data_IF_706376036717
#
_entry.id   IF_706376036717
#
_cell.length_a   1.000
_cell.length_b   1.000
_cell.length_c   1.000
_cell.angle_alpha   90.00
_cell.angle_beta   90.00
_cell.angle_gamma   90.00
#
_symmetry.space_group_name_H-M   'P 1'
#
loop_
_entity.id
_entity.type
_entity.pdbx_description
1 polymer ?
#
# COMPACT_ATOMS: atom_id res chain seq x y z
N UNK A 1 1.32 -6.73 -5.47
CA UNK A 1 2.16 -5.67 -4.98
C UNK A 1 1.77 -5.20 -4.14
N UNK A 2 2.41 -4.67 -3.01
CA UNK A 2 2.45 -3.87 -1.75
C UNK A 2 3.11 -2.75 -1.87
N UNK A 3 2.45 -1.74 -2.17
CA UNK A 3 2.78 -0.01 -2.19
C UNK A 3 2.58 0.30 -0.88
N UNK A 4 3.62 1.30 -0.43
CA UNK A 4 3.88 2.07 0.77
C UNK A 4 4.54 3.46 0.58
N UNK A 5 4.24 4.39 0.08
CA UNK A 5 4.72 5.67 -0.96
C UNK A 5 3.55 6.93 -0.28
N UNK A 6 4.54 7.69 -0.43
CA UNK A 6 3.17 8.89 -0.53
C UNK A 6 2.09 8.73 -1.69
N UNK A 7 0.71 9.16 -1.51
CA UNK A 7 -0.10 9.73 -2.42
C UNK A 7 -0.58 10.38 -2.77
N UNK A 8 -0.27 10.83 -3.62
CA UNK A 8 0.13 12.02 -4.82
C UNK A 8 -0.57 11.54 -6.06
N UNK A 9 -0.91 12.72 -6.90
CA UNK A 9 -1.01 12.44 -8.03
C UNK A 9 -0.01 11.57 -9.44
N UNK A 10 1.14 11.67 -8.81
CA UNK A 10 2.17 11.17 -9.44
C UNK A 10 2.42 9.37 -8.94
N UNK A 11 1.90 9.59 -7.82
CA UNK A 11 1.46 7.69 -7.27
C UNK A 11 0.61 7.77 -7.78
N UNK A 12 -0.27 7.60 -8.13
CA UNK A 12 -1.67 7.56 -8.52
C UNK A 12 -1.63 6.75 -10.04
N UNK A 13 -0.34 7.94 -11.05
CA UNK A 13 -0.32 7.23 -12.12
C UNK A 13 0.60 5.91 -11.92
N UNK A 14 1.49 5.81 -11.06
CA UNK A 14 2.30 4.77 -10.71
C UNK A 14 1.84 3.80 -10.85
N UNK A 15 0.64 3.50 -10.11
CA UNK A 15 -0.28 2.56 -9.23
C UNK A 15 -1.13 2.10 -10.36
N UNK A 16 -1.59 3.27 -11.61
CA UNK A 16 -2.59 2.60 -12.28
C UNK A 16 -1.76 2.01 -13.44
N UNK A 17 -0.21 2.64 -13.90
CA UNK A 17 0.94 1.42 -14.64
C UNK A 17 1.11 0.67 -14.42
N UNK A 18 1.32 -0.28 -13.23
CA UNK A 18 1.63 -0.90 -12.76
C UNK A 18 0.41 -2.25 -12.57
N UNK A 19 -0.37 -1.75 -12.75
CA UNK A 19 -2.26 -2.62 -12.97
C UNK A 19 -2.39 -2.71 -14.52
N UNK A 20 -2.11 -1.83 -14.86
CA UNK A 20 -1.97 -1.49 -16.90
C UNK A 20 -1.09 -2.72 -17.31
N UNK A 21 0.46 -2.79 -16.63
CA UNK A 21 1.19 -4.20 -16.61
C UNK A 21 0.67 -5.47 -16.36
N UNK A 22 -0.42 -5.30 -15.80
CA UNK A 22 -1.10 -6.41 -14.99
C UNK A 22 -0.65 -7.37 -13.95
N UNK A 23 -0.57 -6.14 -12.64
CA UNK A 23 -0.33 -6.61 -11.51
C UNK A 23 -1.81 -6.20 -10.61
N UNK A 24 -1.72 -6.72 -9.77
CA UNK A 24 -2.53 -6.30 -8.35
C UNK A 24 -1.91 -5.92 -7.44
N UNK A 25 -2.76 -4.80 -6.75
CA UNK A 25 -1.82 -3.87 -6.17
C UNK A 25 -2.77 -3.41 -4.68
N UNK A 26 -2.15 -3.03 -3.66
CA UNK A 26 -2.75 -2.67 -2.63
C UNK A 26 -1.83 -1.69 -1.75
N UNK A 27 -2.04 -0.45 -1.64
CA UNK A 27 -1.26 0.88 -0.92
C UNK A 27 -1.51 1.35 0.16
N UNK A 28 -0.80 1.82 0.91
CA UNK A 28 -0.92 2.77 2.01
C UNK A 28 0.25 3.97 2.15
N UNK A 29 -0.12 5.21 2.30
CA UNK A 29 0.89 5.87 2.53
C UNK A 29 1.78 5.67 3.35
N UNK A 30 3.50 6.23 3.04
CA UNK A 30 4.35 6.17 4.05
C UNK A 30 4.89 7.15 5.04
N UNK A 31 3.62 8.15 4.57
CA UNK A 31 3.62 9.41 5.94
C UNK A 31 2.26 9.98 6.23
N UNK A 32 1.66 9.94 7.25
CA UNK A 32 0.38 10.68 7.57
C UNK A 32 -0.04 11.62 6.71
N UNK A 33 0.64 12.58 6.95
CA UNK A 33 0.58 14.20 6.35
C UNK A 33 0.48 14.17 4.88
N UNK A 34 0.76 13.04 3.88
CA UNK A 34 1.25 12.80 2.27
C UNK A 34 0.15 12.67 1.61
N UNK A 35 -0.96 12.09 2.02
CA UNK A 35 -1.76 11.84 1.12
C UNK A 35 -2.62 13.31 1.34
N UNK A 36 -2.38 13.14 -0.38
CA UNK A 36 -4.12 13.87 -1.27
C UNK A 36 -5.68 13.38 -1.39
N UNK A 37 -5.95 13.69 -0.73
CA UNK A 37 -7.73 12.62 -0.38
C UNK A 37 -8.37 12.51 -1.28
N UNK A 38 -8.40 13.67 -2.46
CA UNK A 38 -8.89 13.54 -3.33
C UNK A 38 -8.43 12.42 -4.17
N UNK A 39 -6.80 12.09 -4.72
CA UNK A 39 -6.16 10.91 -4.99
C UNK A 39 -6.75 9.87 -4.31
N UNK A 40 -6.52 9.65 -3.43
CA UNK A 40 -7.07 8.43 -2.83
C UNK A 40 -8.56 8.26 -2.87
N UNK A 41 -9.10 9.11 -3.05
CA UNK A 41 -10.39 8.68 -3.61
C UNK A 41 -10.80 8.33 -4.97
N UNK A 42 -10.61 8.80 -5.71
CA UNK A 42 -10.21 8.77 -7.21
C UNK A 42 -9.86 7.46 -7.38
N UNK A 43 -8.63 6.88 -6.63
CA UNK A 43 -8.19 5.47 -7.00
C UNK A 43 -8.66 4.81 -6.25
N UNK A 44 -9.40 4.65 -5.16
CA UNK A 44 -10.60 3.86 -4.70
C UNK A 44 -11.23 3.69 -5.63
N UNK A 45 -11.75 5.19 -6.07
CA UNK A 45 -13.04 4.70 -6.80
C UNK A 45 -13.33 3.87 -8.39
N UNK A 46 -11.87 4.28 -8.59
CA UNK A 46 -11.49 3.25 -9.59
C UNK A 46 -11.37 1.67 -9.64
N UNK A 47 -11.46 1.17 -7.75
CA UNK A 47 -11.44 0.20 -7.84
C UNK A 47 -9.90 -0.58 -7.31
N UNK A 48 -9.01 0.29 -6.76
CA UNK A 48 -7.91 -0.27 -6.11
C UNK A 48 -8.11 0.35 -5.04
N UNK A 49 -7.30 -0.86 -4.38
CA UNK A 49 -7.35 -1.32 -2.87
C UNK A 49 -6.20 -0.24 -2.13
N UNK A 50 -7.14 0.82 -1.65
CA UNK A 50 -6.49 2.01 -1.03
C UNK A 50 -6.73 2.37 0.34
N UNK A 51 -5.47 2.29 1.08
CA UNK A 51 -5.97 2.19 2.95
C UNK A 51 -4.88 3.83 3.05
N UNK A 52 -5.68 4.96 3.01
CA UNK A 52 -4.71 5.97 3.25
C UNK A 52 -5.77 7.27 3.05
N UNK A 53 -5.44 8.40 3.99
CA UNK A 53 -6.08 9.43 4.15
C UNK A 53 -4.82 10.20 4.50
N UNK A 54 -5.06 11.81 4.68
CA UNK A 54 -4.46 12.70 5.78
C UNK A 54 -4.58 13.09 6.82
N UNK A 55 -3.55 13.24 7.32
CA UNK A 55 -3.87 13.07 9.06
C UNK A 55 -4.31 12.00 10.00
N UNK A 56 -3.85 10.67 8.96
CA UNK A 56 -3.86 9.63 9.97
C UNK A 56 -3.54 9.99 11.40
N UNK A 57 -4.10 8.39 12.70
CA UNK A 57 -3.48 8.59 13.90
C UNK A 57 -2.40 7.72 13.50
N UNK A 58 -1.28 6.94 14.65
CA UNK A 58 -0.02 6.38 14.40
C UNK A 58 -0.94 4.66 14.64
N UNK A 59 -1.79 4.70 15.11
CA UNK A 59 -2.57 3.32 15.00
C UNK A 59 -3.33 3.15 13.72
N UNK A 60 -3.42 4.14 12.57
CA UNK A 60 -4.64 4.48 11.37
C UNK A 60 -3.16 4.01 10.87
N UNK A 61 -2.61 4.56 10.72
CA UNK A 61 -1.51 4.41 9.46
C UNK A 61 -0.86 3.01 9.92
N UNK A 62 -0.38 2.36 10.54
CA UNK A 62 0.30 1.07 10.81
C UNK A 62 -1.26 -0.23 10.68
N UNK A 63 -2.24 0.21 10.65
CA UNK A 63 -3.48 -0.20 10.14
C UNK A 63 -3.19 -0.64 8.82
N UNK A 64 -3.37 0.68 8.30
CA UNK A 64 -3.10 0.55 7.02
C UNK A 64 -2.44 -0.01 5.82
N UNK A 65 -0.81 -0.01 6.64
CA UNK A 65 0.13 -1.17 5.92
C UNK A 65 -0.03 -2.90 6.42
N UNK A 66 -0.75 -2.42 7.80
CA UNK A 66 -1.47 -4.25 7.56
C UNK A 66 -2.61 -4.11 6.41
N UNK A 67 -3.28 -3.75 6.58
CA UNK A 67 -4.14 -4.02 5.13
C UNK A 67 -3.77 -4.05 3.79
N UNK A 68 -2.44 -3.97 3.77
CA UNK A 68 -1.99 -4.48 2.32
C UNK A 68 -0.89 -5.60 2.39
N UNK A 69 -0.45 -5.61 3.71
CA UNK A 69 0.23 -7.20 3.72
C UNK A 69 -0.44 -8.20 4.53
N UNK A 70 -1.43 -8.22 4.88
CA UNK A 70 -2.40 -9.37 5.24
C UNK A 70 -2.62 -10.23 4.21
N UNK A 71 -2.21 -11.26 4.05
CA UNK A 71 -2.86 -12.41 3.13
C UNK A 71 -4.22 -12.55 3.33
N UNK A 72 -4.82 -12.62 2.54
CA UNK A 72 -6.52 -13.00 2.88
C UNK A 72 -7.45 -12.83 1.42
N UNK A 73 -8.18 -14.23 1.24
CA UNK A 73 -9.08 -14.42 0.32
C UNK A 73 -7.67 -15.29 -0.71
N UNK A 74 -8.24 -14.10 -1.58
CA UNK A 74 -7.02 -14.51 -3.33
C UNK A 74 -5.65 -13.53 -3.20
N UNK A 75 -5.64 -12.55 -1.98
CA UNK A 75 -4.35 -11.49 -1.85
C UNK A 75 -3.44 -12.51 -1.36
N UNK A 76 -2.23 -12.28 -1.95
CA UNK A 76 -1.37 -13.30 -1.44
C UNK A 76 -0.01 -12.59 -2.25
N UNK A 77 0.44 -11.29 -1.27
CA UNK A 77 1.81 -10.92 -1.46
C UNK A 77 2.81 -11.30 -1.99
N UNK A 78 3.60 -10.72 -2.92
CA UNK A 78 4.73 -11.29 -3.65
C UNK A 78 6.31 -10.28 -4.13
N UNK A 79 5.98 -9.03 -3.65
CA UNK A 79 6.07 -8.30 -4.22
C UNK A 79 6.19 -6.82 -3.35
N UNK A 80 7.41 -6.14 -2.49
CA UNK A 80 6.99 -4.89 -1.92
C UNK A 80 7.38 -3.77 -2.59
N UNK A 81 7.24 -2.92 -2.85
CA UNK A 81 7.35 -1.05 -3.22
C UNK A 81 7.36 0.07 -1.98
N UNK A 82 8.48 0.19 -1.96
CA UNK A 82 7.96 1.02 -0.30
C UNK A 82 8.70 1.81 -0.94
N UNK A 83 8.82 3.12 0.01
CA UNK A 83 9.90 4.33 0.61
C UNK A 83 9.46 5.07 1.84
N UNK A 84 10.51 4.47 3.01
CA UNK A 84 11.02 4.62 4.01
C UNK A 84 11.25 3.50 4.90
N UNK A 85 11.08 2.18 4.16
CA UNK A 85 10.95 1.19 4.61
C UNK A 85 9.93 0.35 5.87
N UNK A 86 8.73 1.25 5.96
CA UNK A 86 7.76 0.99 7.18
C UNK A 86 7.13 -0.59 7.05
N UNK A 87 6.71 -0.67 5.41
CA UNK A 87 5.99 -1.88 4.94
C UNK A 87 6.88 -2.94 5.16
N UNK A 88 8.22 -2.65 4.55
CA UNK A 88 9.40 -3.90 4.44
C UNK A 88 9.52 -4.40 6.32
N UNK A 89 9.69 -3.57 7.30
CA UNK A 89 9.39 -3.56 8.76
C UNK A 89 8.73 -4.12 8.61
N UNK A 90 7.45 -3.83 8.69
CA UNK A 90 6.13 -4.39 9.14
C UNK A 90 5.96 -6.05 8.60
N UNK A 91 6.22 -6.21 7.52
CA UNK A 91 6.21 -7.76 7.15
C UNK A 91 7.22 -8.80 7.30
N UNK A 92 8.28 -8.00 7.62
CA UNK A 92 9.72 -8.83 8.21
C UNK A 92 9.22 -9.51 9.40
N UNK A 93 8.45 -8.35 10.77
CA UNK A 93 8.26 -8.15 11.71
C UNK A 93 6.88 -9.13 11.91
N UNK A 94 6.10 -9.02 11.16
CA UNK A 94 4.80 -9.27 11.58
C UNK A 94 4.06 -10.12 10.37
N UNK A 95 4.31 -10.17 9.32
CA UNK A 95 4.02 -11.28 8.58
C UNK A 95 5.36 -12.18 7.88
N UNK A 96 5.61 -12.79 8.27
CA UNK A 96 7.42 -13.39 7.96
C UNK A 96 6.74 -14.38 7.27
N UNK A 97 6.06 -15.28 7.39
CA UNK A 97 5.72 -16.28 6.19
C UNK A 97 5.20 -15.87 4.60
N UNK A 98 4.95 -14.51 4.67
CA UNK A 98 4.24 -13.78 3.60
C UNK A 98 5.74 -12.49 2.74
N UNK A 99 6.61 -12.30 3.87
CA UNK A 99 7.82 -12.01 3.46
C UNK A 99 8.83 -12.41 2.95
N UNK A 100 8.74 -14.30 3.53
CA UNK A 100 9.78 -15.12 3.25
C UNK A 100 9.56 -15.48 1.62
N UNK A 101 8.16 -15.18 0.78
CA UNK A 101 7.62 -15.53 -0.43
C UNK A 101 7.62 -14.40 -1.46
N UNK A 102 8.21 -13.13 -0.50
CA UNK A 102 8.44 -12.21 -1.76
C UNK A 102 9.67 -12.26 -2.48
N UNK A 103 9.89 -12.47 -4.06
CA UNK A 103 11.32 -12.69 -4.62
C UNK A 103 11.74 -11.25 -5.33
#
# INVERSE_FOLDING_TARGET
>A
IVGCTHINAQTAVLIETLAALGATVRWAACNIYSTQNEVAAALAHAGFAIFAWRAESEEAFWWCIDQCCTASGTWQPNMILDDGGDATHLMLKKHTTAFKLIK
#
